data_IF_332247760293
#
_entry.id   IF_332247760293
#
_cell.length_a   1.000
_cell.length_b   1.000
_cell.length_c   1.000
_cell.angle_alpha   90.00
_cell.angle_beta   90.00
_cell.angle_gamma   90.00
#
_symmetry.space_group_name_H-M   'P 1'
#
loop_
_entity.id
_entity.type
_entity.pdbx_description
1 polymer ?
#
# COMPACT_ATOMS: atom_id res chain seq x y z
N UNK A 1 -11.24 -6.75 -6.05
CA UNK A 1 -10.09 -7.07 -6.70
C UNK A 1 -10.79 -8.02 -7.61
N UNK A 2 -12.04 -8.81 -7.74
CA UNK A 2 -11.99 -9.93 -8.80
C UNK A 2 -11.87 -9.81 -9.92
N UNK A 3 -12.86 -8.36 -10.40
CA UNK A 3 -12.69 -7.96 -12.01
C UNK A 3 -11.55 -7.92 -12.28
N UNK A 4 -10.31 -7.48 -11.87
CA UNK A 4 -8.72 -7.34 -11.78
C UNK A 4 -8.17 -8.58 -12.03
N UNK A 5 -8.49 -9.71 -11.21
CA UNK A 5 -7.89 -11.24 -11.03
C UNK A 5 -8.88 -11.62 -12.53
N UNK A 6 -9.84 -11.69 -12.84
CA UNK A 6 -10.44 -12.30 -14.06
C UNK A 6 -9.97 -12.16 -15.35
N UNK A 7 -8.97 -10.62 -15.55
CA UNK A 7 -8.36 -10.36 -16.69
C UNK A 7 -7.06 -9.12 -16.51
N UNK A 8 -6.04 -9.42 -15.84
CA UNK A 8 -5.29 -8.98 -15.74
C UNK A 8 -4.30 -8.48 -16.82
N UNK A 9 -4.45 -9.27 -18.37
CA UNK A 9 -3.93 -8.57 -19.24
C UNK A 9 -4.75 -7.62 -19.92
N UNK A 10 -5.91 -7.60 -19.92
CA UNK A 10 -6.57 -6.39 -20.33
C UNK A 10 -6.56 -5.25 -19.28
N UNK A 11 -6.21 -5.04 -18.37
CA UNK A 11 -6.28 -3.89 -17.38
C UNK A 11 -4.67 -3.44 -17.20
N UNK A 12 -3.23 -4.31 -17.45
CA UNK A 12 -2.15 -4.09 -17.77
C UNK A 12 -1.84 -3.46 -19.12
N UNK A 13 -2.67 -3.71 -20.33
CA UNK A 13 -2.99 -3.29 -21.83
C UNK A 13 -3.59 -1.77 -21.44
N UNK A 14 -4.73 -1.63 -20.62
CA UNK A 14 -4.85 -0.19 -20.21
C UNK A 14 -4.14 0.48 -19.23
N UNK A 15 -3.15 -0.02 -18.94
CA UNK A 15 -2.03 0.84 -18.12
C UNK A 15 -3.02 1.31 -16.65
N UNK A 16 -4.07 0.50 -15.90
CA UNK A 16 -4.56 0.30 -14.87
C UNK A 16 -4.35 -0.85 -13.97
N UNK A 17 -4.15 -0.23 -12.60
CA UNK A 17 -4.04 -1.52 -12.00
C UNK A 17 -5.17 -1.94 -10.88
N UNK A 18 -5.97 -2.66 -10.15
CA UNK A 18 -6.62 -2.92 -9.13
C UNK A 18 -7.51 -1.56 -8.79
N UNK A 19 -8.78 -1.30 -8.46
CA UNK A 19 -9.66 -0.41 -8.41
C UNK A 19 -9.05 -0.47 -6.57
N UNK A 20 -9.12 0.52 -6.36
CA UNK A 20 -8.81 1.30 -5.02
C UNK A 20 -9.19 2.38 -4.26
N UNK A 21 -10.35 2.76 -5.11
CA UNK A 21 -11.24 3.56 -4.91
C UNK A 21 -11.88 3.86 -4.42
N UNK A 22 -12.42 2.89 -3.29
CA UNK A 22 -13.18 2.88 -2.19
C UNK A 22 -12.18 2.52 -0.98
N UNK A 23 -13.16 2.78 0.45
CA UNK A 23 -12.54 2.28 1.49
C UNK A 23 -11.84 0.92 1.84
N UNK A 24 -13.05 0.00 1.22
CA UNK A 24 -12.96 -1.87 1.45
C UNK A 24 -12.13 -2.17 0.77
N UNK A 25 -11.92 -1.72 -0.68
CA UNK A 25 -10.56 -2.00 -1.47
C UNK A 25 -9.58 -1.56 -1.30
N UNK A 26 -9.53 -0.58 -0.49
CA UNK A 26 -8.04 -0.13 -0.17
C UNK A 26 -7.54 -0.94 1.14
N UNK A 27 -8.18 -1.20 2.19
CA UNK A 27 -7.94 -2.08 3.27
C UNK A 27 -7.65 -3.78 3.38
N UNK A 28 -7.92 -3.90 1.47
CA UNK A 28 -7.49 -5.29 1.14
C UNK A 28 -5.88 -5.23 1.03
N UNK A 29 -5.36 -4.09 0.76
CA UNK A 29 -4.09 -4.04 0.79
C UNK A 29 -3.39 -3.56 1.37
N UNK A 30 -3.40 -2.77 2.57
CA UNK A 30 -2.91 -2.27 4.21
C UNK A 30 -3.33 -3.82 5.00
N UNK A 31 -4.34 -3.89 5.57
CA UNK A 31 -4.49 -5.06 6.58
C UNK A 31 -5.38 -5.83 5.99
N UNK A 32 -5.56 -5.89 4.87
CA UNK A 32 -6.35 -7.45 4.24
C UNK A 32 -5.80 -8.98 3.60
N UNK A 33 -6.15 -9.18 2.91
CA UNK A 33 -5.84 -10.38 2.39
C UNK A 33 -4.08 -10.10 1.28
N UNK A 34 -3.80 -8.84 0.78
CA UNK A 34 -3.07 -8.37 0.39
C UNK A 34 -2.10 -7.08 0.77
N UNK A 35 -2.19 -7.56 2.28
CA UNK A 35 -1.29 -6.65 3.13
C UNK A 35 -0.36 -6.28 3.16
N UNK A 36 0.20 -4.92 4.12
CA UNK A 36 1.71 -4.62 3.51
C UNK A 36 1.57 -4.21 1.75
N UNK A 37 0.47 -4.07 1.06
CA UNK A 37 1.20 -4.13 -0.53
C UNK A 37 1.35 -2.35 -0.46
N UNK A 38 -0.06 -1.76 0.24
CA UNK A 38 0.40 -0.49 -0.04
C UNK A 38 1.72 0.10 0.33
N UNK A 39 2.45 -0.28 2.03
CA UNK A 39 3.41 0.25 2.80
C UNK A 39 4.51 0.05 1.10
N UNK A 40 4.74 -1.45 0.95
CA UNK A 40 5.84 -1.62 -0.49
C UNK A 40 5.99 -0.45 -1.10
N UNK A 41 4.32 -0.30 -1.80
CA UNK A 41 4.54 0.31 -2.88
C UNK A 41 5.24 1.85 -2.77
N UNK A 42 4.43 2.58 -1.56
CA UNK A 42 4.48 3.83 -1.27
C UNK A 42 5.57 4.40 -0.47
N UNK A 43 6.55 3.13 0.34
CA UNK A 43 8.13 3.66 1.02
C UNK A 43 8.92 4.31 0.51
N UNK A 44 9.54 5.07 0.64
CA UNK A 44 10.82 6.07 0.31
C UNK A 44 11.61 5.48 0.34
N UNK A 45 11.93 4.48 0.75
CA UNK A 45 13.22 2.91 0.80
C UNK A 45 14.07 3.14 1.76
N UNK A 46 13.63 4.34 2.92
CA UNK A 46 14.36 4.04 4.13
C UNK A 46 14.23 2.33 5.01
N UNK A 47 13.10 1.55 4.86
CA UNK A 47 12.28 0.81 5.43
C UNK A 47 12.74 -0.51 4.35
N UNK A 48 13.86 -0.35 3.45
CA UNK A 48 14.64 -1.28 2.43
C UNK A 48 16.11 -1.72 2.35
N UNK A 49 16.85 -2.94 2.52
CA UNK A 49 18.40 -2.53 2.25
C UNK A 49 19.10 -2.34 0.92
N UNK A 50 18.12 -2.29 0.18
CA UNK A 50 18.49 -1.49 -1.65
C UNK A 50 18.06 -0.05 -1.26
N UNK A 51 17.56 0.13 -0.28
CA UNK A 51 17.35 1.88 -0.38
C UNK A 51 16.21 2.62 -1.40
N UNK A 52 15.35 1.54 -1.98
CA UNK A 52 15.45 2.05 -3.54
C UNK A 52 13.48 2.05 -3.29
N UNK A 53 12.90 3.17 -3.41
CA UNK A 53 11.80 3.56 -3.19
C UNK A 53 10.53 2.68 -3.75
N UNK A 54 9.69 2.40 -3.30
CA UNK A 54 8.11 1.72 -3.48
C UNK A 54 8.14 2.71 -5.05
N UNK A 55 7.42 1.83 -6.55
CA UNK A 55 7.37 2.38 -7.83
C UNK A 55 5.77 3.25 -7.34
N UNK A 56 5.43 3.26 -6.68
CA UNK A 56 4.34 3.86 -6.32
C UNK A 56 4.42 5.44 -5.92
N UNK A 57 6.03 5.49 -4.92
CA UNK A 57 6.21 6.84 -3.95
C UNK A 57 6.03 7.68 -4.67
N UNK A 58 6.90 7.96 -6.26
CA UNK A 58 7.03 9.02 -7.15
C UNK A 58 5.57 9.65 -6.76
N UNK A 59 4.23 8.86 -7.08
CA UNK A 59 2.80 9.54 -7.12
C UNK A 59 2.05 10.10 -6.01
N UNK A 60 3.14 10.54 -4.86
CA UNK A 60 2.17 11.10 -3.75
C UNK A 60 2.63 12.99 -3.95
N UNK A 61 3.74 13.06 -4.98
CA UNK A 61 3.61 14.24 -5.34
C UNK A 61 4.88 14.52 -6.18
N UNK A 62 4.53 15.96 -6.86
CA UNK A 62 5.55 16.40 -8.04
C UNK A 62 6.95 16.58 -7.04
N UNK A 63 7.42 17.01 -5.84
CA UNK A 63 8.28 17.68 -5.13
C UNK A 63 8.86 16.76 -4.35
N UNK A 64 10.12 16.31 -3.72
CA UNK A 64 10.18 15.54 -2.46
C UNK A 64 9.77 15.88 -1.16
N UNK A 65 9.32 17.01 -1.02
CA UNK A 65 8.29 17.33 -0.05
C UNK A 65 7.19 16.93 0.10
N UNK A 66 6.47 17.13 -1.07
CA UNK A 66 5.44 16.97 -0.85
C UNK A 66 4.83 15.26 -0.66
N UNK A 67 5.95 14.77 -1.55
CA UNK A 67 5.96 13.37 -1.52
C UNK A 67 6.19 12.38 0.15
N UNK A 68 6.95 13.38 1.02
CA UNK A 68 6.97 13.07 2.25
C UNK A 68 6.00 13.30 2.99
N UNK A 69 5.55 14.46 3.11
CA UNK A 69 4.33 15.14 3.85
C UNK A 69 3.02 14.30 3.74
N UNK A 70 2.67 13.43 1.86
CA UNK A 70 1.75 13.02 1.78
C UNK A 70 2.27 10.72 2.19
N UNK A 71 3.24 11.21 2.56
CA UNK A 71 3.67 9.41 2.75
C UNK A 71 3.26 9.93 4.43
N UNK A 72 3.90 10.49 5.00
CA UNK A 72 3.80 10.75 6.43
C UNK A 72 2.18 10.84 7.07
N UNK A 73 1.60 11.56 5.79
CA UNK A 73 -0.17 11.25 6.38
C UNK A 73 -0.40 9.53 5.84
N UNK A 74 0.10 9.05 5.28
CA UNK A 74 -0.59 7.83 5.05
C UNK A 74 -0.16 6.91 6.50
N UNK A 75 1.22 7.08 6.79
CA UNK A 75 1.87 6.53 7.79
C UNK A 75 1.32 6.61 9.42
N UNK A 76 0.72 7.83 9.42
CA UNK A 76 -0.27 7.94 10.60
C UNK A 76 -1.32 7.26 10.56
N UNK A 77 -2.07 7.37 9.36
CA UNK A 77 -3.17 6.85 8.95
C UNK A 77 -3.10 5.13 9.05
N UNK A 78 -2.29 5.05 8.58
CA UNK A 78 -2.22 3.29 8.82
C UNK A 78 -1.61 3.12 10.12
N UNK A 79 -1.19 3.62 11.01
CA UNK A 79 -0.50 3.22 12.46
C UNK A 79 0.26 2.23 11.82
N UNK A 80 0.76 1.06 11.51
CA UNK A 80 1.71 -0.31 11.26
C UNK A 80 1.91 0.13 9.97
N UNK A 81 3.04 0.91 10.24
CA UNK A 81 3.89 0.56 8.96
C UNK A 81 5.08 -0.89 8.38
N UNK A 82 4.41 -1.22 7.85
CA UNK A 82 5.32 -2.74 7.98
C UNK A 82 5.28 -3.29 6.32
N UNK A 83 6.35 -3.74 5.91
CA UNK A 83 6.58 -4.69 4.48
C UNK A 83 6.62 -5.49 4.13
N UNK A 84 6.12 -6.65 5.65
CA UNK A 84 5.88 -7.78 5.13
C UNK A 84 4.61 -7.87 4.95
N UNK A 85 4.36 -9.47 3.97
CA UNK A 85 3.55 -9.87 3.16
C UNK A 85 2.10 -11.01 3.98
N UNK A 86 1.37 -10.41 3.63
CA UNK A 86 -0.08 -11.27 4.33
C UNK A 86 0.10 -12.31 5.20
N UNK A 87 1.14 -12.93 4.33
CA UNK A 87 1.69 -14.72 5.34
C UNK A 87 2.16 -14.66 5.88
N UNK A 88 2.97 -13.17 6.36
CA UNK A 88 4.03 -13.20 7.05
C UNK A 88 3.71 -11.98 8.51
N UNK A 89 2.41 -11.74 8.21
CA UNK A 89 1.89 -11.23 9.92
C UNK A 89 1.07 -11.92 10.92
N UNK A 90 1.72 -11.80 12.19
CA UNK A 90 1.29 -11.83 12.95
C UNK A 90 0.26 -11.48 13.44
N UNK A 91 -0.93 -12.19 14.30
CA UNK A 91 -2.29 -11.50 15.12
C UNK A 91 -1.72 -10.18 16.00
N UNK A 92 -0.26 -10.00 16.89
CA UNK A 92 0.00 -8.69 17.23
C UNK A 92 0.56 -8.15 16.28
N UNK A 93 0.82 -8.02 14.64
CA UNK A 93 1.08 -7.08 13.55
C UNK A 93 -0.27 -6.86 13.31
N UNK A 94 -1.01 -7.56 13.23
CA UNK A 94 -2.74 -7.08 12.81
C UNK A 94 -3.43 -5.93 13.81
N UNK A 95 -3.05 -6.33 14.96
CA UNK A 95 -3.54 -5.54 16.24
C UNK A 95 -2.93 -3.94 16.13
N UNK A 96 -1.71 -3.59 15.80
CA UNK A 96 -1.27 -2.74 15.26
C UNK A 96 -1.60 -1.52 14.43
N UNK A 97 -1.93 -2.07 13.49
CA UNK A 97 -2.64 -1.05 12.60
C UNK A 97 -4.12 -0.56 13.14
N UNK A 98 -3.72 0.52 13.02
CA UNK A 98 -4.39 1.63 12.93
C UNK A 98 -5.93 1.94 12.50
N UNK A 99 -6.01 1.05 11.21
CA UNK A 99 -7.05 1.40 10.52
C UNK A 99 -8.69 0.26 10.83
N UNK A 100 -9.70 1.64 10.83
CA UNK A 100 -10.93 1.09 11.37
C UNK A 100 -11.44 0.42 10.29
N UNK A 101 -11.81 -1.05 10.23
CA UNK A 101 -12.98 -1.74 9.59
C UNK A 101 -14.44 -1.01 10.01
N UNK A 102 -15.13 -0.97 9.08
CA UNK A 102 -16.42 -0.23 9.23
C UNK A 102 -17.71 -1.04 9.60
#
# INVERSE_FOLDING_TARGET
MAEFDEDPDKFAAMMRGPRLDSYENLLVVVNGTEAGALMRRLDDGTNRDDGEPGNMNQYLGATDEERQENLDMLKEWVGHWTLKRANELTEEDHAQFKVLEK
#
